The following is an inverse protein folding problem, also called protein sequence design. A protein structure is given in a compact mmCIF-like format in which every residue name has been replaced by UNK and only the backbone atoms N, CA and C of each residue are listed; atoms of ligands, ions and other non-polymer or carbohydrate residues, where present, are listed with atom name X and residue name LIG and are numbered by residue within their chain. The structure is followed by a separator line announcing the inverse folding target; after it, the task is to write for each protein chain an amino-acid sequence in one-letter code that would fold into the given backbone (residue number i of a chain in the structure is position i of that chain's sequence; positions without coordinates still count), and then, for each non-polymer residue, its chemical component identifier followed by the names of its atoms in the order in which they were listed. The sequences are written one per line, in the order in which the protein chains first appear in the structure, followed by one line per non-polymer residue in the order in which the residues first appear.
data_IF_810809424964
#
_entry.id   IF_810809424964
#
_cell.length_a   1.000
_cell.length_b   1.000
_cell.length_c   1.000
_cell.angle_alpha   90.00
_cell.angle_beta   90.00
_cell.angle_gamma   90.00
#
_symmetry.space_group_name_H-M   'P 1'
#
loop_
_entity.id
_entity.type
_entity.pdbx_description
1 polymer ?
#
# COMPACT_ATOMS: atom_id res chain seq x y z
N UNK A 1 16.49 5.64 -12.80
CA UNK A 1 17.51 4.34 -12.78
C UNK A 1 18.79 4.33 -12.80
N UNK A 2 19.63 4.28 -14.70
CA UNK A 2 20.69 4.40 -14.76
C UNK A 2 21.55 4.84 -14.06
N UNK A 3 21.44 6.27 -13.50
CA UNK A 3 22.68 6.69 -12.99
C UNK A 3 22.52 6.95 -11.33
N UNK A 4 21.59 5.93 -11.36
CA UNK A 4 21.54 6.20 -9.36
C UNK A 4 22.06 4.63 -9.19
N UNK A 5 22.22 3.55 -10.18
CA UNK A 5 22.66 2.04 -9.72
C UNK A 5 24.19 1.74 -10.15
N UNK A 6 25.15 2.66 -10.59
CA UNK A 6 25.91 2.45 -10.73
C UNK A 6 26.25 1.81 -12.01
N UNK A 7 25.15 2.01 -12.60
CA UNK A 7 25.35 1.69 -14.53
C UNK A 7 25.22 0.15 -14.52
N UNK A 8 24.73 -0.69 -13.08
CA UNK A 8 25.39 -1.93 -12.95
C UNK A 8 24.19 -3.36 -13.63
N UNK A 9 22.97 -3.34 -13.50
CA UNK A 9 22.08 -4.02 -14.03
C UNK A 9 21.01 -3.96 -14.12
N UNK A 10 20.42 -5.18 -14.38
CA UNK A 10 18.34 -5.27 -14.47
C UNK A 10 18.05 -5.16 -13.22
N UNK A 11 18.30 -5.80 -12.19
CA UNK A 11 18.35 -5.58 -10.98
C UNK A 11 18.81 -4.15 -9.61
N UNK A 12 19.26 -4.19 -10.56
CA UNK A 12 19.47 -2.66 -9.98
C UNK A 12 18.89 -1.69 -10.76
N UNK A 13 18.22 -1.72 -11.43
CA UNK A 13 17.81 -0.71 -12.30
C UNK A 13 15.81 -0.94 -11.69
N UNK A 14 15.33 -2.00 -11.54
CA UNK A 14 13.97 -2.39 -10.63
C UNK A 14 14.63 -2.06 -9.73
N UNK A 15 15.68 -2.29 -8.54
CA UNK A 15 15.15 -1.72 -7.49
C UNK A 15 15.03 0.04 -7.26
N UNK A 16 15.82 0.52 -7.85
CA UNK A 16 15.92 2.02 -8.00
C UNK A 16 14.72 2.65 -8.27
N UNK A 17 13.81 2.09 -9.65
CA UNK A 17 12.77 2.17 -9.99
C UNK A 17 11.56 1.83 -9.04
N UNK A 18 11.71 0.63 -8.55
CA UNK A 18 10.62 0.44 -7.25
C UNK A 18 10.70 1.30 -5.98
N UNK A 19 11.44 1.77 -5.49
CA UNK A 19 11.59 3.24 -4.95
C UNK A 19 10.83 4.08 -5.76
N UNK A 20 11.08 4.63 -6.75
CA UNK A 20 9.94 5.65 -6.98
C UNK A 20 8.98 5.55 -7.53
N UNK A 21 8.56 4.22 -7.58
CA UNK A 21 6.89 3.65 -7.81
C UNK A 21 6.50 3.89 -6.27
N UNK A 22 7.28 3.44 -4.83
CA UNK A 22 6.63 3.60 -3.36
C UNK A 22 6.71 4.47 -3.72
N UNK A 23 7.50 6.09 -3.72
CA UNK A 23 7.37 7.15 -3.51
C UNK A 23 5.82 7.68 -4.39
N UNK A 24 5.98 7.32 -5.29
CA UNK A 24 4.69 7.71 -6.43
C UNK A 24 3.76 7.24 -5.40
N UNK A 25 3.38 6.26 -4.81
CA UNK A 25 2.27 5.66 -4.20
C UNK A 25 2.25 5.85 -2.69
N UNK A 26 3.09 6.03 -1.96
CA UNK A 26 2.86 6.57 -0.48
C UNK A 26 1.71 7.85 -0.08
N UNK A 27 1.69 9.01 -1.22
CA UNK A 27 1.15 10.03 -1.44
C UNK A 27 2.17 10.98 -0.14
N UNK A 28 3.37 10.85 -0.11
CA UNK A 28 4.28 11.94 0.96
C UNK A 28 5.18 12.10 0.00
N UNK A 29 5.05 11.87 -1.40
CA UNK A 29 6.23 12.65 -2.66
C UNK A 29 5.04 13.05 -3.46
N UNK A 30 5.46 13.54 -4.76
CA UNK A 30 4.77 14.35 -5.79
C UNK A 30 4.18 12.80 -6.15
N UNK A 31 2.62 13.30 -7.24
CA UNK A 31 1.59 12.77 -7.41
C UNK A 31 2.03 12.38 -9.60
N UNK A 32 3.35 12.56 -9.67
CA UNK A 32 3.65 11.89 -10.93
C UNK A 32 5.53 11.44 -10.57
N UNK A 33 5.42 10.68 -11.62
CA UNK A 33 6.84 10.12 -11.76
C UNK A 33 7.97 10.89 -12.28
N UNK A 34 7.43 12.20 -13.14
CA UNK A 34 8.76 13.29 -12.96
C UNK A 34 8.62 14.28 -12.21
N UNK A 35 7.65 14.11 -11.29
CA UNK A 35 7.66 15.08 -10.00
C UNK A 35 8.51 14.16 -9.05
N UNK A 36 8.50 12.53 -9.13
CA UNK A 36 9.83 12.26 -7.91
C UNK A 36 10.76 12.83 -8.40
N UNK A 37 11.18 12.20 -9.65
CA UNK A 37 12.90 12.45 -10.11
C UNK A 37 13.08 13.70 -10.19
N UNK A 38 12.15 14.63 -10.22
CA UNK A 38 13.37 15.71 -10.70
C UNK A 38 12.72 16.60 -8.69
N UNK A 39 12.72 16.20 -8.07
CA UNK A 39 12.74 16.54 -6.45
C UNK A 39 14.19 17.00 -6.08
N UNK A 40 15.02 18.19 -6.15
CA UNK A 40 15.91 18.58 -5.39
C UNK A 40 16.76 17.71 -4.57
N UNK A 41 18.11 17.76 -5.07
CA UNK A 41 18.70 16.84 -4.05
C UNK A 41 18.66 15.27 -4.12
N UNK A 42 17.22 14.62 -4.59
CA UNK A 42 16.68 13.24 -4.54
C UNK A 42 17.40 12.09 -4.90
N UNK A 43 18.05 12.71 -6.46
CA UNK A 43 18.55 12.07 -7.57
C UNK A 43 19.87 12.51 -8.03
N UNK A 44 20.85 11.75 -8.79
CA UNK A 44 21.95 12.40 -9.37
C UNK A 44 21.72 13.85 -10.29
N UNK A 45 23.01 14.85 -10.15
CA UNK A 45 22.58 15.62 -11.07
C UNK A 45 22.53 15.73 -12.73
N UNK A 46 21.62 16.08 -12.63
CA UNK A 46 20.83 16.18 -14.62
C UNK A 46 20.10 15.05 -14.64
N UNK A 47 20.05 13.89 -13.82
CA UNK A 47 18.84 12.79 -14.39
C UNK A 47 18.01 13.29 -15.05
N UNK A 48 17.66 14.31 -15.26
CA UNK A 48 16.29 14.38 -16.37
C UNK A 48 17.00 15.24 -17.82
N UNK A 49 18.18 15.34 -17.99
CA UNK A 49 18.65 15.98 -19.01
C UNK A 49 20.27 15.90 -19.43
N UNK A 50 20.85 14.56 -18.95
CA UNK A 50 21.92 13.80 -18.99
C UNK A 50 21.76 12.65 -20.06
N UNK A 51 22.22 12.20 -20.99
CA UNK A 51 22.42 11.11 -21.88
C UNK A 51 22.91 9.73 -21.65
N UNK A 52 21.86 8.80 -21.87
CA UNK A 52 21.98 7.30 -21.23
C UNK A 52 23.03 6.88 -21.82
N UNK A 53 23.96 6.01 -21.31
CA UNK A 53 24.82 5.46 -22.80
C UNK A 53 24.27 4.72 -23.74
N UNK A 54 24.22 4.02 -24.62
CA UNK A 54 23.53 3.80 -26.03
C UNK A 54 23.79 2.01 -25.36
N UNK A 55 24.64 1.14 -24.86
CA UNK A 55 24.57 0.12 -24.36
C UNK A 55 23.83 -0.66 -22.85
N UNK A 56 23.30 0.82 -22.45
CA UNK A 56 22.86 0.26 -21.10
C UNK A 56 21.02 0.29 -21.23
N UNK A 57 20.93 0.91 -22.84
CA UNK A 57 19.72 1.12 -23.25
C UNK A 57 18.39 0.10 -23.58
N UNK A 58 18.58 -1.35 -24.09
CA UNK A 58 18.04 -2.51 -23.51
C UNK A 58 17.27 -2.70 -22.28
N UNK A 59 18.60 -2.87 -21.47
CA UNK A 59 18.22 -3.33 -20.20
C UNK A 59 17.33 -2.45 -19.34
N UNK A 60 18.00 -1.21 -19.64
CA UNK A 60 17.30 -0.01 -19.02
C UNK A 60 15.60 -0.17 -19.52
N UNK A 61 15.61 -0.50 -20.76
CA UNK A 61 14.26 -0.25 -21.66
C UNK A 61 13.26 -1.35 -20.92
N UNK A 62 13.93 -2.63 -20.21
CA UNK A 62 13.17 -3.42 -19.71
C UNK A 62 13.11 -3.40 -18.88
N UNK A 63 13.93 -3.07 -17.79
CA UNK A 63 13.76 -2.52 -16.31
C UNK A 63 12.34 -1.20 -16.17
N UNK A 64 12.61 -0.32 -17.37
CA UNK A 64 11.79 0.73 -17.46
C UNK A 64 9.92 -0.01 -17.34
N UNK A 65 9.90 -0.71 -18.59
CA UNK A 65 8.21 -1.43 -19.30
C UNK A 65 8.15 -1.94 -17.72
N UNK A 66 9.47 -3.19 -17.72
CA UNK A 66 8.61 -4.13 -16.27
C UNK A 66 8.06 -3.58 -14.98
N UNK A 67 8.83 -2.01 -14.69
CA UNK A 67 8.59 -1.21 -13.17
C UNK A 67 7.05 -0.38 -13.14
N UNK A 68 6.54 0.23 -14.42
CA UNK A 68 5.64 0.39 -15.82
C UNK A 68 4.35 -0.58 -15.30
N UNK A 69 4.77 -1.45 -15.37
CA UNK A 69 3.73 -3.16 -15.40
C UNK A 69 3.01 -3.41 -13.66
N UNK A 70 4.12 -2.28 -13.14
CA UNK A 70 4.16 -2.86 -11.56
C UNK A 70 5.00 -3.75 -11.27
N UNK A 71 5.83 -4.33 -11.90
CA UNK A 71 6.96 -5.23 -11.28
C UNK A 71 7.59 -4.28 -10.35
N UNK A 72 8.23 -4.66 -9.29
CA UNK A 72 8.94 -4.50 -8.24
C UNK A 72 10.46 -5.44 -8.15
N UNK A 73 11.19 -5.20 -6.91
CA UNK A 73 12.49 -5.80 -6.69
C UNK A 73 11.78 -6.30 -5.23
N UNK A 74 12.20 -8.09 -5.50
CA UNK A 74 11.50 -8.37 -4.28
C UNK A 74 12.34 -8.14 -2.89
N UNK A 75 13.40 -7.51 -2.94
CA UNK A 75 13.85 -7.84 -1.68
C UNK A 75 13.63 -6.26 -1.21
N UNK A 76 13.30 -5.09 -1.98
CA UNK A 76 13.15 -3.57 -1.73
C UNK A 76 12.16 -3.20 -0.97
N UNK A 77 11.11 -4.27 -1.03
CA UNK A 77 9.83 -3.95 -0.14
C UNK A 77 9.30 -2.24 -0.11
N UNK A 78 9.20 -1.93 0.98
CA UNK A 78 8.49 -0.77 1.20
C UNK A 78 9.26 0.21 1.38
N UNK A 79 11.02 0.02 1.10
CA UNK A 79 11.95 1.42 1.12
C UNK A 79 11.89 2.37 0.41
N UNK A 80 11.97 3.23 0.86
CA UNK A 80 11.90 4.72 0.38
C UNK A 80 13.08 5.61 -0.13
N UNK A 81 14.42 4.72 0.58
CA UNK A 81 15.25 5.64 0.45
C UNK A 81 16.77 4.49 0.24
N UNK A 82 17.69 4.53 -0.71
CA UNK A 82 18.76 4.60 -0.77
C UNK A 82 19.87 5.20 -0.53
N UNK A 83 21.08 4.89 -0.02
CA UNK A 83 22.40 5.26 -0.96
C UNK A 83 23.40 4.31 -1.50
N UNK A 84 24.74 4.95 -1.82
CA UNK A 84 25.88 3.90 -2.11
C UNK A 84 26.10 2.74 -1.15
N UNK A 85 26.08 1.85 -1.14
CA UNK A 85 26.36 0.23 -0.78
C UNK A 85 27.81 0.64 -0.14
N UNK A 86 27.88 0.12 1.19
CA UNK A 86 29.35 0.25 2.24
C UNK A 86 29.49 1.96 2.77
N UNK A 87 28.53 2.50 2.59
CA UNK A 87 28.36 3.76 3.28
C UNK A 87 27.80 3.49 4.48
N UNK A 88 28.38 4.41 5.63
CA UNK A 88 27.43 4.29 7.19
C UNK A 88 27.20 5.38 7.32
N UNK A 89 26.56 5.54 7.69
CA UNK A 89 25.91 6.59 8.56
C UNK A 89 25.37 6.97 10.22
N UNK A 90 25.52 7.40 11.15
CA UNK A 90 25.49 7.82 12.59
C UNK A 90 23.62 7.87 12.73
N UNK A 91 22.66 7.88 12.03
CA UNK A 91 21.59 7.64 12.26
C UNK A 91 21.01 6.06 12.41
N UNK A 92 20.21 6.01 13.81
CA UNK A 92 19.41 5.16 14.69
C UNK A 92 18.34 4.73 13.66
N UNK A 93 17.72 5.04 12.89
CA UNK A 93 16.70 5.35 12.45
C UNK A 93 16.31 4.39 10.37
N UNK A 94 17.71 4.40 10.08
CA UNK A 94 17.90 3.65 8.82
C UNK A 94 18.35 2.10 9.26
N UNK A 95 16.83 1.55 8.52
CA UNK A 95 16.80 -0.12 8.84
C UNK A 95 16.47 -0.65 6.76
N UNK A 96 17.99 -1.48 7.11
CA UNK A 96 18.31 -1.74 5.63
C UNK A 96 17.55 -2.95 5.08
N UNK A 97 17.13 -2.98 3.91
CA UNK A 97 16.51 -4.13 3.89
C UNK A 97 16.99 -4.61 2.73
N UNK A 98 17.90 -4.42 1.84
CA UNK A 98 18.74 -5.05 0.84
C UNK A 98 19.83 -4.40 0.12
N UNK A 99 20.34 -5.08 -0.40
CA UNK A 99 21.74 -4.07 -1.15
C UNK A 99 21.60 -5.03 -2.77
N UNK A 100 21.98 -4.05 -3.90
CA UNK A 100 21.16 -4.08 -5.39
C UNK A 100 22.02 -2.75 -5.89
N UNK A 101 22.44 -3.09 -7.19
CA UNK A 101 22.88 -2.21 -7.94
C UNK A 101 24.33 -1.30 -6.96
N UNK A 102 24.72 -2.11 -6.35
CA UNK A 102 25.44 -0.78 -5.89
C UNK A 102 24.87 -0.04 -4.69
N UNK A 103 23.52 -0.08 -4.09
CA UNK A 103 23.13 0.76 -3.30
C UNK A 103 22.56 -0.08 -2.48
N UNK A 104 23.12 0.34 -0.99
CA UNK A 104 22.12 0.09 0.06
C UNK A 104 20.66 0.59 0.50
N UNK A 105 19.57 -0.07 0.24
CA UNK A 105 18.15 0.63 0.63
C UNK A 105 17.50 0.11 1.51
N UNK A 106 16.97 1.06 2.61
CA UNK A 106 16.08 0.79 3.88
C UNK A 106 15.11 1.82 3.83
N UNK A 107 14.13 1.15 5.47
CA UNK A 107 13.26 1.90 5.54
C UNK A 107 13.56 2.84 6.50
N UNK A 108 13.14 4.12 6.80
CA UNK A 108 12.95 5.05 7.85
C UNK A 108 12.31 4.50 9.12
N UNK A 109 12.64 3.85 9.95
CA UNK A 109 11.82 3.56 11.41
C UNK A 109 12.27 4.35 12.74
N UNK A 110 11.15 4.77 13.52
CA UNK A 110 11.18 5.17 14.46
C UNK A 110 11.89 4.26 15.39
N UNK A 111 12.46 4.60 16.94
CA UNK A 111 12.47 3.57 17.91
C UNK A 111 11.80 2.75 18.61
N UNK A 112 10.54 2.62 17.88
CA UNK A 112 9.49 1.81 18.29
C UNK A 112 9.15 0.24 16.88
N UNK A 113 10.40 1.43 16.01
CA UNK A 113 10.27 0.43 14.58
C UNK A 113 8.78 0.69 14.22
N UNK A 114 8.34 1.54 14.31
CA UNK A 114 7.07 2.65 13.36
C UNK A 114 7.49 3.33 11.86
N UNK A 115 7.16 3.00 10.83
CA UNK A 115 7.42 3.90 9.85
C UNK A 115 7.60 5.30 9.71
N UNK A 116 8.32 5.76 9.45
CA UNK A 116 8.61 7.18 9.38
C UNK A 116 7.92 7.83 8.49
N UNK A 117 7.69 6.91 7.11
CA UNK A 117 6.99 7.24 5.93
C UNK A 117 5.46 6.53 5.84
N UNK A 118 4.86 6.95 4.92
CA UNK A 118 4.08 6.37 4.54
C UNK A 118 3.88 5.04 3.75
N UNK A 119 3.68 3.87 4.23
CA UNK A 119 4.18 2.62 3.42
C UNK A 119 3.37 3.39 1.84
N UNK A 120 3.93 2.21 1.18
CA UNK A 120 3.59 2.55 -0.34
C UNK A 120 2.40 1.63 -0.70
N UNK A 121 1.13 2.50 -1.71
CA UNK A 121 -0.08 1.51 -1.64
C UNK A 121 0.87 0.81 -2.97
N UNK A 122 -0.04 -1.07 -2.12
CA UNK A 122 -0.06 -1.86 -3.25
C UNK A 122 0.28 -1.83 -4.61
N UNK A 123 0.69 -2.69 -5.29
CA UNK A 123 0.27 -2.62 -7.16
C UNK A 123 -0.39 -2.73 -7.54
N UNK A 124 -1.61 -3.21 -6.80
CA UNK A 124 -2.76 -3.80 -7.52
C UNK A 124 -4.09 -2.55 -7.25
N UNK A 125 -3.42 -1.28 -6.20
CA UNK A 125 -4.52 -0.37 -5.72
C UNK A 125 -4.05 0.65 -6.63
N UNK A 126 -2.50 0.46 -7.25
CA UNK A 126 -2.45 1.62 -7.88
C UNK A 126 -2.73 1.55 -9.68
N UNK A 127 -3.13 -0.01 -10.12
CA UNK A 127 -3.49 -0.08 -11.13
C UNK A 127 -4.93 -0.06 -11.09
N UNK A 128 -6.15 0.21 -10.13
CA UNK A 128 -7.32 1.27 -10.05
C UNK A 128 -7.43 2.23 -10.09
N UNK A 129 -6.18 3.15 -9.34
CA UNK A 129 -6.22 4.29 -9.35
C UNK A 129 -5.70 5.23 -10.38
N UNK A 130 -4.93 4.68 -11.33
CA UNK A 130 -4.16 4.74 -12.63
C UNK A 130 -4.58 4.87 -13.75
N UNK A 131 -5.68 3.43 -13.67
CA UNK A 131 -6.37 3.23 -15.19
C UNK A 131 -7.30 4.66 -15.68
N UNK A 132 -6.60 5.36 -16.60
CA UNK A 132 -7.29 6.75 -17.34
C UNK A 132 -8.77 6.19 -18.00
N UNK A 133 -9.85 6.76 -16.91
CA UNK A 133 -11.54 6.12 -17.50
C UNK A 133 -12.37 6.05 -16.74
N UNK A 134 -12.19 5.36 -15.36
CA UNK A 134 -13.09 4.53 -14.50
C UNK A 134 -12.95 5.22 -12.94
N UNK A 135 -13.63 6.22 -12.98
CA UNK A 135 -14.12 6.45 -11.75
C UNK A 135 -14.82 5.68 -10.99
N UNK A 136 -14.64 4.19 -10.27
CA UNK A 136 -15.06 3.10 -9.75
C UNK A 136 -15.04 3.96 -8.32
N UNK A 137 -15.99 4.80 -8.15
CA UNK A 137 -16.86 4.69 -6.75
C UNK A 137 -17.19 3.15 -7.25
N UNK A 138 -17.53 2.79 -5.39
CA UNK A 138 -17.99 1.16 -5.97
C UNK A 138 -19.86 1.66 -6.47
N UNK A 139 -20.27 0.87 -7.48
CA UNK A 139 -21.56 0.85 -7.47
C UNK A 139 -22.19 0.47 -6.22
N UNK A 140 -22.69 1.14 -5.66
CA UNK A 140 -23.90 1.02 -4.47
C UNK A 140 -24.47 0.32 -4.48
N UNK A 141 -24.35 -1.21 -4.30
CA UNK A 141 -25.04 -2.51 -4.43
C UNK A 141 -26.42 -1.90 -4.58
N UNK A 142 -27.34 -2.27 -5.88
CA UNK A 142 -27.89 -1.45 -7.08
C UNK A 142 -28.93 -3.33 -7.13
N UNK A 143 -28.07 -4.40 -6.57
CA UNK A 143 -29.25 -5.49 -6.54
C UNK A 143 -29.86 -5.88 -5.29
N UNK A 144 -30.82 -5.61 -5.06
CA UNK A 144 -31.99 -5.50 -4.48
C UNK A 144 -33.03 -4.45 -3.99
N UNK A 145 -33.61 -3.84 -5.08
CA UNK A 145 -35.23 -3.10 -5.16
C UNK A 145 -35.90 -4.27 -5.36
N UNK A 146 -36.70 -4.78 -4.45
CA UNK A 146 -37.94 -5.50 -4.67
C UNK A 146 -38.73 -4.77 -5.66
N UNK A 147 -38.96 -5.29 -7.13
CA UNK A 147 -40.46 -4.38 -7.25
C UNK A 147 -41.64 -3.81 -6.21
N UNK A 148 -41.78 -2.98 -6.26
CA UNK A 148 -43.70 -2.80 -5.44
C UNK A 148 -44.32 -3.42 -5.86
N UNK A 149 -45.20 -4.64 -5.20
CA UNK A 149 -46.34 -5.20 -5.37
C UNK A 149 -46.77 -3.65 -4.63
N UNK A 150 -48.01 -3.24 -5.66
CA UNK A 150 -49.17 -2.04 -4.88
C UNK A 150 -49.84 -2.88 -3.26
N UNK A 151 -49.66 -2.62 -2.15
CA UNK A 151 -50.39 -3.11 -1.36
C UNK A 151 -51.89 -2.27 -1.68
N UNK A 152 -52.73 -3.26 -1.96
CA UNK A 152 -53.92 -2.61 -1.08
C UNK A 152 -54.49 -1.58 -0.07
N UNK A 153 -54.64 -0.44 0.29
CA UNK A 153 -55.42 0.38 1.03
C UNK A 153 -56.00 -0.09 1.10
N UNK A 154 -56.80 0.00 1.86
CA UNK A 154 -58.15 -0.09 3.06
C UNK A 154 -58.89 0.87 2.59
N UNK A 155 -60.03 1.28 2.22
CA UNK A 155 -60.77 2.87 2.28
C UNK A 155 -61.04 3.53 3.56
N UNK A 156 -61.32 4.64 3.88
CA UNK A 156 -60.89 5.47 4.94
C UNK A 156 -62.71 4.99 5.37
N UNK A 157 -62.80 4.51 6.49
CA UNK A 157 -64.18 4.41 7.47
C UNK A 157 -64.90 5.91 7.61
N UNK A 158 -65.76 6.27 7.56
CA UNK A 158 -65.79 8.09 8.36
C UNK A 158 -65.81 8.06 10.15
N UNK A 159 -65.78 9.20 9.68
CA UNK A 159 -66.09 9.58 11.22
C UNK A 159 -66.06 8.84 12.46
N UNK A 160 -65.75 9.12 13.90
CA UNK A 160 -65.47 9.46 15.12
C UNK A 160 -64.83 10.04 16.14
N UNK A 161 -65.57 11.42 15.66
CA UNK A 161 -65.08 12.80 16.65
C UNK A 161 -63.82 12.46 18.48
N UNK A 162 -63.37 13.66 18.31
CA UNK A 162 -62.39 14.25 19.56
C UNK A 162 -63.00 13.76 20.52
N UNK A 163 -62.05 13.38 21.64
CA UNK A 163 -62.27 13.70 23.07
C UNK A 163 -60.70 14.04 23.57
N UNK A 164 -60.48 15.09 23.90
CA UNK A 164 -58.98 15.28 24.60
C UNK A 164 -59.12 14.99 25.87
N UNK A 165 -58.36 14.11 26.45
CA UNK A 165 -57.89 14.34 28.00
C UNK A 165 -56.62 14.05 28.07
N UNK A 166 -56.22 14.27 29.18
CA UNK A 166 -54.69 15.14 29.42
C UNK A 166 -54.10 13.43 29.34
N UNK A 167 -52.67 13.03 29.46
CA UNK A 167 -51.64 12.22 29.86
C UNK A 167 -50.85 11.64 31.16
N UNK A 168 -50.82 10.49 31.52
CA UNK A 168 -49.63 10.40 32.69
C UNK A 168 -48.07 9.68 32.01
N UNK A 169 -47.53 10.57 32.56
CA UNK A 169 -45.63 10.09 31.97
C UNK A 169 -45.84 8.79 32.88
N UNK A 170 -45.06 7.95 31.81
CA UNK A 170 -43.94 6.84 32.31
C UNK A 170 -42.68 7.66 32.90
N UNK A 171 -42.49 6.79 33.93
CA UNK A 171 -40.76 6.97 34.35
C UNK A 171 -39.39 6.09 33.79
N UNK A 172 -38.51 6.90 34.33
CA UNK A 172 -37.45 6.84 33.37
C UNK A 172 -37.22 5.04 33.57
N UNK A 173 -36.24 4.70 32.40
CA UNK A 173 -36.10 2.99 32.80
C UNK A 173 -34.82 3.56 32.42
N UNK A 174 -34.09 2.04 33.58
CA UNK A 174 -32.66 2.15 34.17
C UNK A 174 -31.99 1.03 33.26
N UNK A 175 -30.59 0.84 33.12
CA UNK A 175 -29.71 0.35 32.65
C UNK A 175 -30.17 -0.93 31.77
N UNK A 176 -29.52 -0.90 30.09
CA UNK A 176 -29.07 -2.68 30.06
C UNK A 176 -27.96 -2.95 30.16
N UNK A 177 -27.93 -3.79 31.48
CA UNK A 177 -26.85 -5.02 31.34
C UNK A 177 -27.03 -5.65 30.62
N UNK A 178 -25.82 -6.50 29.61
CA UNK A 178 -25.19 -7.37 28.35
C UNK A 178 -25.86 -8.56 29.17
N UNK A 179 -26.52 -9.83 29.00
CA UNK A 179 -26.40 -11.26 29.31
C UNK A 179 -25.05 -11.90 28.88
N UNK A 180 -24.81 -12.80 29.85
CA UNK A 180 -23.79 -13.58 30.00
C UNK A 180 -23.93 -15.22 29.07
N UNK A 181 -22.82 -14.82 28.24
CA UNK A 181 -22.69 -15.98 27.53
C UNK A 181 -22.20 -16.07 26.19
N UNK A 182 -21.93 -14.70 25.27
CA UNK A 182 -21.02 -14.35 24.10
C UNK A 182 -19.61 -14.51 24.18
N UNK A 183 -18.72 -15.27 23.77
CA UNK A 183 -17.44 -15.44 23.81
C UNK A 183 -16.97 -14.30 23.01
N UNK A 184 -16.19 -13.20 23.61
CA UNK A 184 -15.80 -11.75 22.68
C UNK A 184 -14.24 -12.39 22.28
N UNK A 185 -14.58 -12.29 20.84
CA UNK A 185 -13.29 -12.96 19.73
C UNK A 185 -12.36 -12.06 20.05
N UNK A 186 -11.10 -12.25 20.83
CA UNK A 186 -9.99 -11.47 21.12
C UNK A 186 -9.25 -11.64 19.37
N UNK A 187 -8.45 -10.73 19.16
CA UNK A 187 -8.11 -10.88 17.65
C UNK A 187 -6.38 -11.57 18.48
N UNK A 188 -5.97 -12.81 17.83
CA UNK A 188 -4.64 -13.13 18.09
C UNK A 188 -3.54 -12.48 17.39
N UNK A 189 -2.40 -11.90 17.70
CA UNK A 189 -1.06 -11.10 17.47
C UNK A 189 -1.20 -12.18 16.23
N UNK A 190 -0.23 -11.72 15.16
CA UNK A 190 -0.04 -11.97 13.72
C UNK A 190 2.01 -13.08 14.23
N UNK A 191 1.51 -14.22 13.62
CA UNK A 191 3.14 -14.52 14.29
C UNK A 191 4.26 -14.27 14.15
N UNK A 192 4.92 -13.84 14.41
CA UNK A 192 6.83 -13.82 13.81
C UNK A 192 7.35 -14.39 13.42
N UNK A 193 7.40 -14.20 11.67
CA UNK A 193 8.15 -14.60 10.56
C UNK A 193 9.21 -15.31 11.33
N UNK A 194 9.41 -16.41 11.81
CA UNK A 194 10.92 -17.57 11.86
C UNK A 194 10.98 -17.87 11.20
N UNK A 195 12.37 -18.38 11.01
CA UNK A 195 13.79 -18.23 9.88
C UNK A 195 13.41 -19.43 9.09
N UNK A 196 13.04 -18.78 7.69
CA UNK A 196 13.04 -20.05 7.05
C UNK A 196 13.80 -20.97 7.00
N UNK A 197 14.22 -22.09 7.62
CA UNK A 197 14.99 -23.30 7.23
C UNK A 197 16.44 -23.70 6.71
N UNK A 198 17.14 -23.42 7.22
CA UNK A 198 18.67 -24.10 7.10
C UNK A 198 17.86 -25.54 6.37
N UNK A 199 18.70 -25.49 5.29
CA UNK A 199 18.29 -26.81 4.05
C UNK A 199 19.77 -27.39 4.53
N UNK A 200 19.63 -29.34 5.28
CA UNK A 200 21.13 -29.20 4.96
C UNK A 200 21.26 -29.83 3.56
N UNK A 201 22.73 -29.66 3.58
CA UNK A 201 23.66 -30.18 2.21
C UNK A 201 23.38 -31.36 2.37
N UNK A 202 23.01 -31.94 1.07
CA UNK A 202 23.05 -33.20 0.23
C UNK A 202 24.77 -33.51 0.04
N UNK A 203 25.19 -34.30 0.37
CA UNK A 203 26.46 -34.73 0.00
C UNK A 203 26.74 -35.43 -1.26
N UNK A 204 27.16 -35.12 -2.54
CA UNK A 204 27.32 -35.93 -3.33
C UNK A 204 27.98 -37.24 -3.23
N UNK A 205 27.74 -38.49 -3.36
CA UNK A 205 28.38 -39.91 -4.09
C UNK A 205 27.72 -40.35 -4.62
N UNK A 206 28.35 -40.53 -6.06
CA UNK A 206 29.84 -41.47 -6.21
C UNK A 206 29.46 -43.14 -6.33
N UNK A 207 29.20 -43.39 -7.36
CA UNK A 207 28.82 -44.61 -8.33
C UNK A 207 28.23 -44.96 -9.36
#
# INVERSE_FOLDING_TARGET
MYFESQHSDEAGYLAVGSVIMNRLTSGAYADSICGVVAQKKQFAPGVMTREVKPQAEPELTTAADAVLKGERHPAVGDAMFFHTAGLKFPYNNMHYVTVAGGNAFYEKRDENGTLETPPPLPSYEVAMNYVPGESMLPPQFEMLIPSEVPVPIPSPDPAATASINPMPMPAAATAIEPEPGTPIAIPTPRPAYDSVMLRPSIPANGG
#
